data_IF_136856762457
#
_entry.id   IF_136856762457
#
_cell.length_a   1.000
_cell.length_b   1.000
_cell.length_c   1.000
_cell.angle_alpha   90.00
_cell.angle_beta   90.00
_cell.angle_gamma   90.00
#
_symmetry.space_group_name_H-M   'P 1'
#
loop_
_entity.id
_entity.type
_entity.pdbx_description
1 polymer ?
#
# COMPACT_ATOMS: atom_id res chain seq x y z
N UNK A 1 -0.37 -6.75 14.90
CA UNK A 1 0.07 -7.85 15.33
C UNK A 1 -0.66 -8.85 14.81
N UNK A 2 0.11 -9.97 14.29
CA UNK A 2 -0.56 -11.16 13.12
C UNK A 2 -1.91 -11.46 14.34
N UNK A 3 -1.63 -11.88 15.72
CA UNK A 3 -2.76 -12.40 16.94
C UNK A 3 -3.93 -11.53 16.61
N UNK A 4 -3.74 -10.10 16.24
CA UNK A 4 -5.03 -9.10 16.05
C UNK A 4 -5.75 -9.63 14.70
N UNK A 5 -5.44 -9.54 14.23
CA UNK A 5 -5.42 -9.93 12.78
C UNK A 5 -6.67 -11.33 12.61
N UNK A 6 -6.05 -12.21 13.29
CA UNK A 6 -6.58 -13.57 13.84
C UNK A 6 -7.70 -13.27 14.46
N UNK A 7 -7.59 -13.11 15.91
CA UNK A 7 -8.77 -12.63 17.01
C UNK A 7 -9.81 -11.88 16.27
N UNK A 8 -9.76 -10.87 14.82
CA UNK A 8 -10.77 -10.01 13.87
C UNK A 8 -11.48 -11.27 13.15
N UNK A 9 -10.16 -12.26 12.57
CA UNK A 9 -11.00 -13.07 11.90
C UNK A 9 -11.84 -14.42 12.70
N UNK A 10 -11.73 -14.34 14.13
CA UNK A 10 -12.32 -14.97 14.83
C UNK A 10 -13.74 -15.04 15.39
N UNK A 11 -13.60 -13.61 15.25
CA UNK A 11 -15.05 -12.86 16.10
C UNK A 11 -16.30 -13.11 15.02
N UNK A 12 -15.47 -13.26 13.45
CA UNK A 12 -16.67 -12.94 12.54
C UNK A 12 -17.10 -14.61 11.64
N UNK A 13 -16.16 -15.80 12.65
CA UNK A 13 -16.26 -17.12 12.29
C UNK A 13 -17.67 -18.06 12.84
N UNK A 14 -18.42 -16.95 13.50
CA UNK A 14 -19.78 -17.34 14.10
C UNK A 14 -20.78 -17.22 12.68
N UNK A 15 -20.79 -16.68 11.64
CA UNK A 15 -21.33 -16.21 10.71
C UNK A 15 -20.19 -17.12 9.76
N UNK A 16 -21.07 -18.22 9.32
CA UNK A 16 -20.32 -19.38 8.02
C UNK A 16 -19.29 -19.15 7.13
N UNK A 17 -19.02 -17.24 7.11
CA UNK A 17 -18.19 -16.93 6.04
C UNK A 17 -17.46 -15.70 6.89
N UNK A 18 -16.41 -15.78 6.49
CA UNK A 18 -15.15 -14.24 6.54
C UNK A 18 -15.31 -13.70 5.61
N UNK A 19 -15.87 -12.24 5.02
CA UNK A 19 -15.81 -11.45 3.99
C UNK A 19 -14.60 -10.21 4.42
N UNK A 20 -13.75 -10.00 3.88
CA UNK A 20 -13.15 -8.71 4.12
C UNK A 20 -11.72 -8.33 2.99
N UNK A 21 -11.29 -7.19 3.21
CA UNK A 21 -10.90 -6.75 2.32
C UNK A 21 -9.46 -5.85 2.46
N UNK A 22 -8.36 -5.93 1.78
CA UNK A 22 -7.05 -5.76 1.90
C UNK A 22 -6.54 -4.68 0.88
N UNK A 23 -6.02 -3.58 1.36
CA UNK A 23 -5.27 -2.85 0.10
C UNK A 23 -4.17 -3.83 -0.22
N UNK A 24 -3.78 -3.38 -1.69
CA UNK A 24 -2.51 -4.05 -2.59
C UNK A 24 -1.49 -4.14 -1.72
N UNK A 25 -0.81 -3.53 -0.91
CA UNK A 25 0.23 -3.49 -0.31
C UNK A 25 0.09 -4.72 0.79
N UNK A 26 -1.04 -4.51 1.91
CA UNK A 26 -0.89 -5.49 2.45
C UNK A 26 -1.81 -7.05 1.53
N UNK A 27 -2.92 -7.05 1.41
CA UNK A 27 -2.86 -8.32 0.56
C UNK A 27 -1.37 -8.86 -0.23
N UNK A 28 -0.68 -8.45 -0.50
CA UNK A 28 0.49 -8.96 -1.73
C UNK A 28 1.55 -9.85 -0.77
N UNK A 29 1.88 -8.24 0.08
CA UNK A 29 2.95 -9.14 0.94
C UNK A 29 2.35 -9.56 2.41
N UNK A 30 1.76 -9.50 2.81
CA UNK A 30 1.07 -10.15 4.04
C UNK A 30 -0.12 -11.16 4.55
N UNK A 31 -1.02 -11.18 3.42
CA UNK A 31 -2.07 -12.24 3.73
C UNK A 31 -1.66 -13.11 3.73
N UNK A 32 -1.20 -14.06 2.74
CA UNK A 32 -0.72 -15.44 2.21
C UNK A 32 -0.47 -16.09 3.42
N UNK A 33 0.87 -15.36 4.19
CA UNK A 33 1.19 -16.30 5.55
C UNK A 33 0.02 -15.83 6.46
N UNK A 34 -0.52 -14.96 6.59
CA UNK A 34 -1.44 -15.20 8.14
C UNK A 34 -2.51 -15.96 7.63
N UNK A 35 -3.17 -15.96 6.36
CA UNK A 35 -4.21 -17.16 5.80
C UNK A 35 -3.78 -18.64 6.32
N UNK A 36 -2.74 -18.53 5.37
CA UNK A 36 -1.93 -20.03 5.83
C UNK A 36 -2.08 -20.61 7.02
N UNK A 37 -1.12 -19.65 8.07
CA UNK A 37 -1.54 -19.99 9.50
C UNK A 37 -3.00 -20.46 9.97
N UNK A 38 -4.07 -19.38 9.39
CA UNK A 38 -5.46 -19.48 9.89
C UNK A 38 -5.99 -20.43 9.54
N UNK A 39 -5.85 -20.94 8.16
CA UNK A 39 -6.56 -22.00 7.33
C UNK A 39 -5.78 -23.39 7.84
N UNK A 40 -4.70 -23.59 8.37
CA UNK A 40 -4.07 -24.68 8.93
C UNK A 40 -4.78 -24.95 10.64
N UNK A 41 -4.83 -23.83 11.32
CA UNK A 41 -5.46 -23.92 12.62
C UNK A 41 -7.34 -23.95 12.67
N UNK A 42 -7.65 -23.72 11.31
CA UNK A 42 -8.95 -23.88 10.77
C UNK A 42 -9.63 -24.22 9.76
N UNK A 43 -9.43 -25.03 9.58
CA UNK A 43 -9.61 -25.93 7.89
C UNK A 43 -10.70 -26.15 7.37
N UNK A 44 -11.55 -26.09 8.05
CA UNK A 44 -13.24 -25.84 7.60
C UNK A 44 -13.49 -24.43 7.73
N UNK A 45 -12.77 -23.40 7.63
CA UNK A 45 -12.85 -21.85 7.56
C UNK A 45 -13.17 -21.56 6.19
N UNK A 46 -14.46 -20.77 5.73
CA UNK A 46 -14.82 -19.99 4.63
C UNK A 46 -14.46 -18.78 4.27
N UNK A 47 -13.35 -18.55 3.40
CA UNK A 47 -12.96 -16.90 3.51
C UNK A 47 -13.26 -16.92 2.19
N UNK A 48 -13.47 -15.14 2.37
CA UNK A 48 -13.61 -14.33 1.37
C UNK A 48 -12.65 -13.28 1.17
N UNK A 49 -11.68 -12.64 0.18
CA UNK A 49 -10.84 -11.79 0.50
C UNK A 49 -10.84 -10.96 -0.97
N UNK A 50 -11.17 -9.67 -0.81
CA UNK A 50 -10.92 -8.62 -1.90
C UNK A 50 -9.61 -8.06 -1.58
N UNK A 51 -8.94 -7.58 -2.91
CA UNK A 51 -8.08 -6.96 -3.08
C UNK A 51 -8.72 -5.18 -3.40
N UNK A 52 -8.55 -4.29 -2.97
CA UNK A 52 -8.71 -2.94 -4.02
C UNK A 52 -8.14 -1.91 -2.96
N UNK A 53 -8.27 -0.54 -3.31
CA UNK A 53 -7.89 0.38 -2.71
C UNK A 53 -8.78 0.91 -1.61
N UNK A 54 -7.71 2.00 -0.53
CA UNK A 54 -8.66 1.85 0.40
C UNK A 54 -9.88 2.24 0.39
N UNK A 55 -10.08 3.65 -0.26
CA UNK A 55 -11.04 4.10 -1.09
C UNK A 55 -12.65 3.14 -1.26
N UNK A 56 -12.16 2.07 -2.08
CA UNK A 56 -13.05 1.11 -2.47
C UNK A 56 -13.09 0.33 -1.25
N UNK A 57 -12.75 -0.10 -0.65
CA UNK A 57 -12.40 -0.97 0.27
C UNK A 57 -13.92 -0.31 1.93
N UNK A 58 -13.60 1.10 1.82
CA UNK A 58 -13.96 1.88 2.73
C UNK A 58 -15.99 1.87 2.43
N UNK A 59 -15.71 2.18 1.06
CA UNK A 59 -16.95 1.87 0.50
C UNK A 59 -17.70 0.62 0.72
N UNK A 60 -17.01 -0.59 0.51
CA UNK A 60 -17.41 -1.91 0.75
C UNK A 60 -17.91 -1.52 2.18
N UNK A 61 -17.24 -1.75 3.44
CA UNK A 61 -17.32 -1.77 4.52
C UNK A 61 -18.79 -0.89 5.05
N UNK A 62 -18.45 0.37 4.57
CA UNK A 62 -20.01 1.07 4.49
C UNK A 62 -21.30 0.42 3.90
N UNK A 63 -20.65 -0.23 3.07
CA UNK A 63 -22.12 -0.80 2.59
C UNK A 63 -22.07 -2.36 2.94
N UNK A 64 -21.86 -2.82 3.90
CA UNK A 64 -21.88 -4.05 4.59
C UNK A 64 -21.50 -5.52 3.67
N UNK A 65 -20.74 -4.69 2.57
CA UNK A 65 -20.24 -5.90 1.40
C UNK A 65 -19.11 -6.60 2.17
N UNK A 66 -18.47 -6.29 3.28
CA UNK A 66 -17.15 -6.95 3.97
C UNK A 66 -17.68 -6.46 5.47
N UNK A 67 -16.72 -7.61 6.34
CA UNK A 67 -16.79 -7.59 7.90
C UNK A 67 -15.81 -6.78 8.33
N UNK A 68 -15.08 -6.71 8.05
CA UNK A 68 -13.62 -5.74 8.40
C UNK A 68 -12.62 -5.33 6.54
N UNK A 69 -11.85 -4.63 7.20
CA UNK A 69 -10.81 -4.14 6.31
C UNK A 69 -9.26 -3.78 6.68
N UNK A 70 -8.34 -4.35 5.84
CA UNK A 70 -7.24 -4.12 6.42
C UNK A 70 -6.27 -2.86 5.06
N UNK A 71 -6.51 -1.77 5.99
CA UNK A 71 -6.15 -0.58 5.42
C UNK A 71 -4.79 0.13 5.31
N UNK A 72 -4.43 0.36 4.54
CA UNK A 72 -3.02 1.37 4.95
C UNK A 72 -3.48 2.83 4.61
N UNK A 73 -2.59 3.90 5.34
CA UNK A 73 -3.20 5.65 5.01
C UNK A 73 -3.70 6.08 5.74
N UNK A 74 -4.28 6.92 5.57
CA UNK A 74 -4.60 8.00 6.28
C UNK A 74 -6.93 7.52 5.91
N UNK A 75 -7.85 7.64 7.03
CA UNK A 75 -9.25 7.63 6.87
C UNK A 75 -9.79 8.63 7.86
N UNK A 76 -10.91 8.63 8.61
CA UNK A 76 -11.91 9.27 8.91
C UNK A 76 -12.12 8.24 10.02
N UNK A 77 -11.31 8.58 11.11
CA UNK A 77 -11.28 7.56 12.60
C UNK A 77 -12.12 7.44 13.03
N UNK A 78 -13.42 8.91 13.23
CA UNK A 78 -14.42 9.04 13.87
C UNK A 78 -15.66 8.47 12.97
N UNK A 79 -15.49 7.56 12.16
CA UNK A 79 -16.45 6.98 11.33
C UNK A 79 -16.20 5.46 11.33
N UNK A 80 -15.14 5.21 12.31
CA UNK A 80 -14.65 3.60 12.06
C UNK A 80 -14.38 3.37 13.22
N UNK A 81 -14.68 2.06 13.82
CA UNK A 81 -13.65 1.09 14.75
C UNK A 81 -12.95 0.65 14.00
N UNK A 82 -11.59 0.45 14.93
CA UNK A 82 -10.07 0.54 14.33
C UNK A 82 -9.09 0.44 15.15
N UNK A 83 -8.14 -0.79 14.52
CA UNK A 83 -7.05 -1.31 15.76
C UNK A 83 -6.15 -1.22 14.64
N UNK A 84 -4.55 -0.12 15.26
CA UNK A 84 -3.65 -0.25 14.50
C UNK A 84 -2.86 -1.22 14.38
N UNK A 85 -2.06 -1.88 13.19
CA UNK A 85 -1.62 -3.28 13.43
C UNK A 85 -0.03 -3.19 13.20
N UNK A 86 0.43 -1.72 12.72
CA UNK A 86 2.19 -1.14 12.82
C UNK A 86 2.02 -0.09 11.72
N UNK A 87 2.88 0.23 12.16
CA UNK A 87 3.49 1.38 11.67
C UNK A 87 4.71 1.04 10.79
N UNK A 88 4.72 1.73 9.44
CA UNK A 88 5.42 1.09 8.35
C UNK A 88 5.89 2.38 7.52
N UNK A 89 7.55 2.22 7.57
CA UNK A 89 8.28 3.35 6.80
C UNK A 89 7.23 3.58 5.01
N UNK A 90 7.49 4.89 4.75
CA UNK A 90 7.44 5.51 3.35
C UNK A 90 8.25 6.04 3.16
N UNK A 91 8.91 5.47 2.05
CA UNK A 91 9.98 5.67 1.04
C UNK A 91 10.24 6.08 -0.27
N UNK A 92 11.16 6.59 -0.79
CA UNK A 92 11.25 7.01 -2.27
C UNK A 92 11.83 5.75 -3.36
N UNK A 93 12.03 5.02 -3.98
CA UNK A 93 12.84 4.46 -4.54
C UNK A 93 13.06 4.57 -6.00
N UNK A 94 14.35 4.26 -6.20
CA UNK A 94 14.68 3.83 -7.97
C UNK A 94 15.53 2.47 -8.40
N UNK A 95 15.23 2.66 -9.34
CA UNK A 95 16.09 1.66 -10.06
C UNK A 95 17.80 1.53 -9.71
N UNK A 96 18.37 0.46 -9.72
CA UNK A 96 19.87 0.69 -9.12
C UNK A 96 21.07 1.41 -9.66
N UNK A 97 20.75 1.71 -10.76
CA UNK A 97 21.64 2.50 -11.56
C UNK A 97 20.51 3.84 -12.55
N UNK A 98 19.90 4.24 -11.68
CA UNK A 98 19.04 5.26 -11.92
C UNK A 98 19.97 6.53 -11.44
N UNK A 99 19.73 7.56 -12.96
CA UNK A 99 20.31 8.91 -12.58
C UNK A 99 19.53 9.93 -12.96
N UNK A 100 19.93 10.78 -11.62
CA UNK A 100 19.23 11.84 -11.62
C UNK A 100 19.76 12.99 -11.89
N UNK A 101 18.73 14.35 -12.39
CA UNK A 101 19.19 15.23 -12.95
C UNK A 101 19.46 16.71 -11.84
N UNK A 102 19.35 15.99 -11.05
CA UNK A 102 19.96 17.14 -10.18
C UNK A 102 20.13 16.07 -8.70
N UNK A 103 20.59 16.51 -7.75
CA UNK A 103 21.05 15.62 -6.46
C UNK A 103 19.50 15.29 -5.80
N UNK A 104 18.98 14.45 -5.56
CA UNK A 104 17.81 13.82 -5.09
C UNK A 104 18.11 14.57 -3.31
N UNK A 105 18.32 15.48 -2.64
CA UNK A 105 18.36 15.70 -0.89
C UNK A 105 17.08 16.59 -0.62
N UNK A 106 16.23 16.88 -1.78
CA UNK A 106 14.71 17.73 -1.55
C UNK A 106 13.93 16.88 -2.41
N UNK A 107 12.67 16.86 -2.26
CA UNK A 107 11.73 16.57 -3.02
C UNK A 107 11.45 17.29 -4.51
N UNK A 108 11.80 18.80 -4.26
CA UNK A 108 11.91 19.74 -5.58
C UNK A 108 12.79 19.28 -6.16
N UNK A 109 14.46 18.62 -5.91
CA UNK A 109 14.87 18.51 -6.85
C UNK A 109 14.31 16.70 -7.60
N UNK A 110 13.51 16.23 -7.20
CA UNK A 110 12.79 15.22 -7.96
C UNK A 110 12.14 15.54 -8.99
N UNK A 111 11.62 16.82 -9.06
CA UNK A 111 10.06 17.00 -9.79
C UNK A 111 10.95 16.79 -11.36
N UNK A 112 11.77 16.65 -11.46
CA UNK A 112 12.28 16.65 -12.61
C UNK A 112 12.15 15.26 -13.57
N UNK A 113 11.74 14.31 -12.42
CA UNK A 113 11.90 12.69 -12.84
C UNK A 113 10.62 12.58 -13.25
N UNK A 114 10.63 10.94 -13.64
CA UNK A 114 8.80 10.95 -13.88
C UNK A 114 8.58 9.96 -12.44
N UNK A 115 7.65 10.76 -12.06
CA UNK A 115 6.44 10.24 -11.29
C UNK A 115 6.24 8.97 -11.60
N UNK A 116 6.35 7.99 -10.87
CA UNK A 116 5.08 6.68 -10.74
C UNK A 116 4.52 6.20 -9.89
N UNK A 117 3.50 6.62 -10.11
CA UNK A 117 2.06 6.67 -9.28
C UNK A 117 0.69 6.01 -9.24
N UNK A 118 0.79 5.70 -8.02
CA UNK A 118 -1.02 4.73 -7.85
C UNK A 118 -1.91 5.84 -8.50
N UNK A 119 -3.15 4.93 -8.40
CA UNK A 119 -4.50 5.76 -8.93
C UNK A 119 -5.00 6.28 -7.65
N UNK A 120 -6.68 7.44 -8.03
CA UNK A 120 -6.80 8.30 -7.35
C UNK A 120 -7.63 7.33 -6.41
N UNK A 121 -7.34 7.82 -4.73
CA UNK A 121 -8.06 6.51 -3.99
C UNK A 121 -7.02 5.42 -3.06
N UNK A 122 -6.13 5.41 -3.69
CA UNK A 122 -4.69 4.51 -3.02
C UNK A 122 -4.00 5.08 -2.07
N UNK A 123 -4.06 4.26 -0.67
CA UNK A 123 -3.62 4.71 0.49
C UNK A 123 -2.24 5.18 0.50
N UNK A 124 -1.41 4.74 -0.61
CA UNK A 124 0.24 4.69 -0.44
C UNK A 124 -0.15 6.18 -1.74
N UNK A 125 -0.89 6.53 -2.29
CA UNK A 125 -0.77 7.62 -2.78
C UNK A 125 -1.19 8.83 -2.03
N UNK A 126 -2.27 8.70 -1.04
CA UNK A 126 -2.56 9.79 -0.49
C UNK A 126 -1.15 10.31 0.86
N UNK A 127 -0.63 9.41 0.64
CA UNK A 127 0.84 9.56 2.03
C UNK A 127 1.43 10.60 1.16
N UNK A 128 1.84 10.56 -0.08
CA UNK A 128 2.45 11.40 -0.95
C UNK A 128 1.39 12.77 -1.14
N UNK A 129 0.68 12.96 -1.42
CA UNK A 129 -0.38 14.16 -1.57
C UNK A 129 -0.38 15.13 -0.62
N UNK A 130 -0.27 13.87 0.78
CA UNK A 130 -0.57 15.16 1.82
C UNK A 130 1.02 15.40 2.50
N UNK A 131 1.85 14.78 2.12
CA UNK A 131 3.31 15.14 2.66
C UNK A 131 3.64 16.52 1.72
N UNK A 132 3.48 16.41 -0.05
CA UNK A 132 3.33 17.43 -0.52
C UNK A 132 2.21 18.70 -0.48
N UNK A 133 1.22 18.35 -0.07
CA UNK A 133 -0.08 19.62 0.68
C UNK A 133 0.82 20.37 1.69
N UNK A 134 1.11 19.92 2.85
CA UNK A 134 1.82 19.89 4.00
C UNK A 134 3.01 21.20 3.11
N UNK A 135 3.76 21.01 1.92
CA UNK A 135 4.57 21.61 1.52
C UNK A 135 4.20 22.97 0.79
N UNK A 136 2.63 23.05 0.29
CA UNK A 136 2.08 23.98 -0.92
C UNK A 136 2.75 23.30 -1.94
N UNK A 137 2.81 21.85 -2.18
CA UNK A 137 3.11 21.17 -2.88
C UNK A 137 1.80 20.45 -3.95
N UNK A 138 2.28 19.92 -4.64
CA UNK A 138 1.43 19.08 -5.46
C UNK A 138 2.01 17.73 -6.59
N UNK A 139 1.20 17.24 -7.16
CA UNK A 139 1.86 15.65 -7.71
C UNK A 139 1.86 16.29 -9.11
N UNK A 140 1.13 17.82 -9.71
CA UNK A 140 0.95 17.85 -10.86
C UNK A 140 2.86 18.69 -11.00
N UNK A 141 3.35 19.28 -9.78
CA UNK A 141 4.64 19.80 -9.88
C UNK A 141 6.12 18.70 -10.30
N UNK A 142 5.41 17.44 -10.50
CA UNK A 142 6.19 16.82 -10.90
C UNK A 142 6.13 16.92 -13.03
N UNK A 143 7.42 16.85 -13.41
CA UNK A 143 7.15 17.38 -14.92
C UNK A 143 7.08 16.27 -15.66
N UNK A 144 6.39 14.91 -15.40
CA UNK A 144 6.37 13.79 -16.19
C UNK A 144 5.31 12.96 -14.97
N UNK A 145 3.66 12.12 -15.01
CA UNK A 145 3.53 11.38 -13.66
C UNK A 145 2.71 10.32 -14.76
N UNK A 146 3.36 9.14 -14.71
CA UNK A 146 2.42 7.94 -15.36
C UNK A 146 1.83 7.38 -14.07
N UNK A 147 0.59 7.39 -14.03
CA UNK A 147 -0.74 6.90 -13.48
C UNK A 147 -1.13 5.12 -13.31
N UNK A 148 -0.43 4.53 -12.78
CA UNK A 148 -0.92 2.90 -12.53
C UNK A 148 -1.64 2.53 -11.65
N UNK A 149 -2.83 1.59 -11.67
CA UNK A 149 -3.39 1.30 -10.72
C UNK A 149 -2.64 -0.42 -10.42
N UNK A 150 -1.74 -0.58 -10.59
CA UNK A 150 -1.63 -1.84 -10.23
C UNK A 150 -0.21 -1.51 -9.42
N UNK A 151 0.24 -1.96 -8.15
CA UNK A 151 1.60 -2.13 -7.59
C UNK A 151 2.47 -2.45 -7.98
N UNK A 152 2.20 -3.95 -8.72
CA UNK A 152 3.10 -4.59 -9.65
C UNK A 152 3.84 -3.88 -10.70
N UNK A 153 2.50 -3.71 -11.39
CA UNK A 153 3.24 -2.81 -12.65
C UNK A 153 4.45 -1.62 -12.53
N UNK A 154 3.59 -0.93 -11.24
CA UNK A 154 4.60 0.65 -10.93
C UNK A 154 6.07 -0.19 -10.21
N UNK A 155 6.52 -1.28 -9.74
CA UNK A 155 7.43 -1.68 -9.55
C UNK A 155 7.99 -2.10 -10.28
N UNK A 156 7.57 -2.63 -11.36
CA UNK A 156 8.28 -3.12 -12.73
C UNK A 156 8.52 -1.78 -13.24
N UNK A 157 7.89 -1.14 -13.73
CA UNK A 157 8.57 0.21 -14.54
C UNK A 157 9.78 0.81 -13.31
N UNK A 158 9.43 0.71 -12.04
CA UNK A 158 10.50 1.36 -11.23
C UNK A 158 11.95 0.79 -11.48
N UNK A 159 11.94 -0.65 -11.28
CA UNK A 159 13.18 -1.73 -11.62
C UNK A 159 14.05 -1.34 -12.87
N UNK A 160 13.14 -1.27 -13.80
CA UNK A 160 13.59 -0.83 -15.80
C UNK A 160 13.93 0.67 -15.49
N UNK A 161 13.81 1.39 -14.52
CA UNK A 161 14.57 2.83 -14.76
C UNK A 161 13.42 3.69 -15.18
N UNK A 162 12.43 3.38 -15.53
CA UNK A 162 11.28 4.40 -15.92
C UNK A 162 11.04 5.76 -15.72
N UNK A 163 11.17 5.87 -13.90
CA UNK A 163 10.59 6.79 -13.08
C UNK A 163 11.28 6.17 -11.27
N UNK A 164 10.33 7.50 -10.60
CA UNK A 164 10.82 6.89 -9.37
C UNK A 164 9.70 6.96 -9.06
N UNK A 165 9.40 6.37 -7.85
CA UNK A 165 8.24 6.01 -6.94
C UNK A 165 8.28 6.41 -5.47
N UNK A 166 7.15 6.43 -4.71
CA UNK A 166 6.91 6.58 -3.00
C UNK A 166 6.20 5.62 -2.84
N UNK A 167 6.20 4.51 -1.70
CA UNK A 167 5.20 3.81 -1.09
C UNK A 167 6.09 3.08 0.32
N UNK A 168 5.03 2.89 0.80
CA UNK A 168 5.88 1.62 2.09
C UNK A 168 6.77 1.08 1.77
N UNK A 169 7.88 0.96 2.40
CA UNK A 169 9.15 -0.79 2.39
C UNK A 169 8.70 -1.74 2.25
N UNK A 170 7.90 -1.82 3.04
CA UNK A 170 6.99 -3.45 3.11
C UNK A 170 6.99 -4.30 1.56
N UNK A 171 6.07 -2.76 0.94
CA UNK A 171 5.48 -3.42 -0.62
C UNK A 171 7.32 -3.75 -1.61
N UNK A 172 8.14 -2.64 -0.95
CA UNK A 172 9.50 -3.41 -1.87
C UNK A 172 10.84 -3.98 -1.41
N UNK A 173 10.30 -4.66 0.25
CA UNK A 173 11.81 -5.39 1.07
C UNK A 173 12.46 -6.13 0.06
N UNK A 174 11.78 -7.61 -0.94
CA UNK A 174 12.09 -8.51 -1.42
C UNK A 174 13.25 -7.31 -2.75
N UNK A 175 12.74 -6.43 -3.28
CA UNK A 175 13.41 -5.61 -3.93
C UNK A 175 14.35 -4.71 -3.60
N UNK A 176 14.32 -4.68 -2.78
CA UNK A 176 15.54 -4.04 -1.73
C UNK A 176 16.36 -4.93 -1.24
N UNK A 177 15.89 -5.90 -0.50
CA UNK A 177 17.26 -7.12 -0.18
C UNK A 177 18.04 -7.69 -1.89
N UNK A 178 17.24 -7.84 -2.80
CA UNK A 178 17.94 -8.54 -3.66
C UNK A 178 18.69 -7.78 -4.51
N UNK A 179 18.86 -6.06 -4.01
CA UNK A 179 19.38 -5.14 -4.92
C UNK A 179 18.47 -4.58 -6.29
N UNK A 180 17.18 -5.33 -6.71
CA UNK A 180 16.60 -4.62 -8.03
C UNK A 180 15.92 -3.15 -7.78
N UNK A 181 15.99 -2.86 -6.26
CA UNK A 181 15.61 -1.20 -6.36
C UNK A 181 16.50 -0.90 -4.92
N UNK A 182 16.79 0.46 -4.61
CA UNK A 182 17.49 1.22 -4.17
C UNK A 182 16.32 2.52 -3.39
N UNK A 183 16.91 2.36 -2.31
CA UNK A 183 16.17 3.50 -1.68
C UNK A 183 16.85 5.32 -2.50
N UNK A 184 15.63 6.58 -2.42
CA UNK A 184 16.62 7.53 -2.53
C UNK A 184 17.18 7.62 -1.27
N UNK A 185 18.11 8.46 -1.35
CA UNK A 185 18.57 9.35 -0.50
C UNK A 185 17.85 10.17 0.88
#
# INVERSE_FOLDING_TARGET
>A
DEHSIQDEMRRTEEEQEIRFGATRTVGDALMGRILENYLKRYPDAKIHMEVENTRDLLSRLDNGEIDFALVEGFFKKSEYDFQKYSDEEYIAVCSPDYRFGKNPDCIENLFQERLLLREQGSGTREVLERYLDAKNLTVQDFARVTEAGSLQTIKELTKAGCGITFLYEDAVRSELEDGSLRHIP
#
